data_IF_534077944391
#
_entry.id   IF_534077944391
#
_cell.length_a   1.000
_cell.length_b   1.000
_cell.length_c   1.000
_cell.angle_alpha   90.00
_cell.angle_beta   90.00
_cell.angle_gamma   90.00
#
_symmetry.space_group_name_H-M   'P 1'
#
loop_
_entity.id
_entity.type
_entity.pdbx_description
1 polymer ?
#
# COMPACT_ATOMS: atom_id res chain seq x y z
N UNK A 1 30.50 30.56 -32.52
CA UNK A 1 29.75 30.85 -32.48
C UNK A 1 28.40 30.18 -31.64
N UNK A 2 27.80 31.21 -30.79
CA UNK A 2 27.26 30.97 -29.54
C UNK A 2 25.82 30.98 -29.98
N UNK A 3 24.90 30.04 -29.71
CA UNK A 3 23.67 30.38 -29.95
C UNK A 3 23.02 30.61 -28.89
N UNK A 4 22.55 31.76 -28.92
CA UNK A 4 21.89 32.41 -27.48
C UNK A 4 20.26 32.31 -28.04
N UNK A 5 19.20 31.02 -27.50
CA UNK A 5 17.98 30.61 -27.33
C UNK A 5 17.45 29.53 -26.13
N UNK A 6 18.21 29.43 -25.12
CA UNK A 6 17.74 28.97 -24.05
C UNK A 6 17.15 30.13 -23.37
N UNK A 7 16.08 30.68 -23.83
CA UNK A 7 14.96 31.20 -22.85
C UNK A 7 14.60 30.49 -21.81
N UNK A 8 15.08 30.83 -20.84
CA UNK A 8 14.63 30.45 -19.24
C UNK A 8 12.88 31.13 -19.73
N UNK A 9 12.46 29.83 -19.12
CA UNK A 9 11.00 30.21 -19.33
C UNK A 9 10.80 30.40 -17.48
N UNK A 10 11.60 31.81 -17.32
CA UNK A 10 10.98 32.60 -15.69
C UNK A 10 9.81 32.99 -15.94
N UNK A 11 8.74 32.41 -14.94
CA UNK A 11 7.42 33.39 -14.42
C UNK A 11 6.56 32.15 -14.03
N UNK A 12 6.07 32.17 -13.18
CA UNK A 12 4.90 31.90 -12.54
C UNK A 12 3.74 31.23 -12.27
N UNK A 13 4.00 29.59 -12.62
CA UNK A 13 2.82 28.83 -12.39
C UNK A 13 3.77 27.82 -11.53
N UNK A 14 5.33 27.93 -10.27
CA UNK A 14 5.83 27.36 -9.21
C UNK A 14 4.74 27.61 -8.09
N UNK A 15 4.55 29.06 -8.08
CA UNK A 15 3.86 29.70 -6.44
C UNK A 15 2.70 29.02 -6.34
N UNK A 16 2.17 28.30 -6.86
CA UNK A 16 0.88 27.56 -6.53
C UNK A 16 0.89 26.57 -5.34
N UNK A 17 2.02 26.25 -5.33
CA UNK A 17 2.55 25.08 -4.68
C UNK A 17 2.57 25.52 -3.08
N UNK A 18 2.86 27.29 -2.90
CA UNK A 18 3.04 27.52 -1.55
C UNK A 18 2.33 27.39 -0.43
N UNK A 19 0.64 26.80 -0.67
CA UNK A 19 -0.11 26.43 0.57
C UNK A 19 -0.04 25.05 1.16
N UNK A 20 0.74 24.58 0.30
CA UNK A 20 1.21 23.67 0.92
C UNK A 20 1.94 23.17 2.55
N UNK A 21 1.62 22.50 3.84
CA UNK A 21 1.98 22.85 4.73
C UNK A 21 3.76 22.34 4.80
N UNK A 22 4.87 23.51 4.74
CA UNK A 22 6.19 23.08 4.75
C UNK A 22 6.86 22.41 5.78
N UNK A 23 6.52 21.17 5.95
CA UNK A 23 7.25 20.19 6.81
C UNK A 23 8.33 20.10 6.84
N UNK A 24 9.20 20.37 8.08
CA UNK A 24 10.67 20.39 8.45
C UNK A 24 10.80 18.58 8.45
N UNK A 25 12.08 18.25 7.77
CA UNK A 25 12.58 17.15 8.07
C UNK A 25 12.19 16.38 9.84
N UNK A 26 12.34 16.92 10.95
CA UNK A 26 12.16 16.39 11.60
C UNK A 26 10.33 16.26 12.12
N UNK A 27 9.80 17.04 11.46
CA UNK A 27 7.95 15.84 11.31
C UNK A 27 7.62 15.36 10.28
N UNK A 28 8.90 15.05 9.33
CA UNK A 28 8.73 14.36 8.27
C UNK A 28 9.44 13.41 9.19
N UNK A 29 10.27 12.93 10.12
CA UNK A 29 11.12 11.34 11.03
C UNK A 29 9.64 11.32 11.66
N UNK A 30 8.41 12.51 12.28
CA UNK A 30 7.87 12.16 13.60
C UNK A 30 6.94 11.22 12.46
N UNK A 31 6.27 11.25 11.42
CA UNK A 31 4.98 11.07 10.31
C UNK A 31 5.63 10.06 10.33
N UNK A 32 6.89 9.51 9.83
CA UNK A 32 7.68 7.82 9.61
C UNK A 32 7.38 6.92 10.63
N UNK A 33 8.03 7.39 11.57
CA UNK A 33 7.35 6.77 12.67
C UNK A 33 5.91 6.61 12.95
N UNK A 34 4.75 7.30 13.04
CA UNK A 34 4.01 7.65 12.41
C UNK A 34 3.12 5.87 11.85
N UNK A 35 3.44 6.47 10.22
CA UNK A 35 3.39 5.40 9.52
C UNK A 35 3.55 3.80 9.41
N UNK A 36 4.93 3.92 10.37
CA UNK A 36 5.27 2.57 11.10
C UNK A 36 4.35 2.08 12.24
N UNK A 37 4.08 3.14 13.03
CA UNK A 37 2.59 2.41 14.21
C UNK A 37 1.22 1.88 13.60
N UNK A 38 1.04 2.74 12.51
CA UNK A 38 0.00 2.51 11.80
C UNK A 38 0.15 1.07 10.90
N UNK A 39 1.14 0.94 10.35
CA UNK A 39 1.51 -1.18 9.85
C UNK A 39 1.75 -1.84 11.10
N UNK A 40 2.08 -1.58 12.27
CA UNK A 40 1.92 -2.54 13.66
C UNK A 40 1.03 -2.48 13.75
N UNK A 41 -0.05 -1.85 14.36
CA UNK A 41 -1.28 -1.69 14.65
C UNK A 41 -2.40 -2.07 13.52
N UNK A 42 -2.20 -2.39 12.04
CA UNK A 42 -3.00 -3.41 11.05
C UNK A 42 -2.57 -4.75 11.43
N UNK A 43 -1.07 -5.27 11.84
CA UNK A 43 -0.59 -6.28 12.02
C UNK A 43 -1.46 -7.12 12.93
N UNK A 44 -1.81 -6.14 14.16
CA UNK A 44 -1.72 -6.74 15.38
C UNK A 44 -3.57 -7.03 15.04
N UNK A 45 -4.38 -6.07 14.78
CA UNK A 45 -5.41 -6.43 14.40
C UNK A 45 -5.78 -7.56 13.49
N UNK A 46 -4.96 -8.08 12.16
CA UNK A 46 -5.21 -8.71 11.39
C UNK A 46 -5.14 -10.05 11.88
N UNK A 47 -3.69 -10.05 12.88
CA UNK A 47 -3.17 -11.76 13.78
C UNK A 47 -5.20 -12.17 14.50
N UNK A 48 -5.43 -11.04 14.93
CA UNK A 48 -6.77 -11.42 15.71
C UNK A 48 -7.82 -11.69 14.89
N UNK A 49 -8.03 -11.43 13.24
CA UNK A 49 -9.12 -11.81 13.06
C UNK A 49 -9.11 -12.65 11.54
N UNK A 50 -7.44 -13.13 11.28
CA UNK A 50 -6.94 -13.95 10.10
C UNK A 50 -7.66 -15.27 10.20
N UNK A 51 -8.29 -16.15 11.06
CA UNK A 51 -8.79 -17.22 10.65
C UNK A 51 -10.50 -16.77 10.47
N UNK A 52 -10.81 -15.90 10.36
CA UNK A 52 -12.34 -15.37 10.25
C UNK A 52 -12.49 -15.39 8.45
N UNK A 53 -13.52 -15.84 7.76
CA UNK A 53 -14.02 -15.63 6.35
C UNK A 53 -13.77 -13.93 6.54
N UNK A 54 -13.35 -13.00 5.21
CA UNK A 54 -13.35 -11.46 5.25
C UNK A 54 -12.64 -10.89 5.57
N UNK A 55 -11.93 -11.44 6.50
CA UNK A 55 -10.85 -10.87 7.69
C UNK A 55 -10.12 -9.51 6.69
N UNK A 56 -9.77 -9.41 6.17
CA UNK A 56 -9.61 -8.14 5.35
C UNK A 56 -10.16 -7.13 5.28
N UNK A 57 -11.58 -7.16 4.92
CA UNK A 57 -12.44 -6.18 5.41
C UNK A 57 -12.97 -5.93 6.72
N UNK A 58 -12.62 -7.05 7.64
CA UNK A 58 -13.21 -7.17 9.47
C UNK A 58 -11.85 -6.07 9.37
N UNK A 59 -10.45 -6.16 8.86
CA UNK A 59 -9.49 -5.26 9.38
C UNK A 59 -9.40 -3.99 9.08
N UNK A 60 -10.05 -3.36 7.84
CA UNK A 60 -10.30 -2.38 7.04
C UNK A 60 -11.36 -1.10 8.13
N UNK A 61 -12.66 -2.45 8.50
CA UNK A 61 -13.43 -2.21 9.54
C UNK A 61 -13.13 -1.87 11.24
N UNK A 62 -11.81 -2.51 11.81
CA UNK A 62 -11.31 -1.78 12.81
C UNK A 62 -10.27 -0.87 12.66
N UNK A 63 -9.82 -0.81 11.92
CA UNK A 63 -8.73 0.38 11.05
C UNK A 63 -9.59 1.54 11.00
N UNK A 64 -10.84 1.63 10.92
CA UNK A 64 -11.78 2.83 10.88
C UNK A 64 -11.40 3.06 9.21
N UNK A 65 -11.36 2.10 8.25
CA UNK A 65 -11.24 2.30 6.87
C UNK A 65 -12.86 1.85 6.68
N UNK A 66 -13.61 2.40 5.17
CA UNK A 66 -14.62 1.76 4.88
C UNK A 66 -13.64 0.38 4.12
N UNK A 67 -14.64 -0.18 3.76
CA UNK A 67 -14.31 -1.34 2.92
C UNK A 67 -14.00 -0.73 1.15
N UNK A 68 -14.65 -0.63 0.57
CA UNK A 68 -14.30 0.23 -0.13
C UNK A 68 -12.66 1.26 -0.19
N UNK A 69 -12.30 1.82 0.79
CA UNK A 69 -10.82 2.79 1.24
C UNK A 69 -9.44 1.78 0.46
N UNK A 70 -9.84 -0.08 0.60
CA UNK A 70 -9.54 -0.50 -0.01
C UNK A 70 -9.03 -0.76 -1.79
N UNK A 71 -9.78 0.07 -2.06
CA UNK A 71 -9.59 0.42 -3.68
C UNK A 71 -8.60 1.07 -3.31
N UNK A 72 -7.96 2.03 -4.41
CA UNK A 72 -7.21 3.15 -4.75
C UNK A 72 -8.11 4.00 -5.92
N UNK A 73 -8.97 3.54 -6.27
CA UNK A 73 -9.66 4.38 -7.27
C UNK A 73 -10.25 5.67 -7.13
N UNK A 74 -10.90 5.83 -5.60
CA UNK A 74 -11.94 6.71 -5.70
C UNK A 74 -11.05 7.93 -4.88
N UNK A 75 -10.08 8.06 -4.46
CA UNK A 75 -8.87 9.06 -5.01
C UNK A 75 -8.61 9.50 -6.20
N UNK A 76 -9.43 9.35 -7.20
CA UNK A 76 -9.12 9.74 -8.63
C UNK A 76 -10.30 10.14 -8.92
N UNK A 77 -11.60 10.18 -8.38
CA UNK A 77 -13.11 10.50 -8.53
C UNK A 77 -13.06 12.43 -8.43
N UNK A 78 -12.27 12.52 -7.25
CA UNK A 78 -12.09 13.99 -6.83
C UNK A 78 -11.86 14.80 -8.06
N UNK A 79 -10.37 14.13 -8.73
CA UNK A 79 -10.01 14.78 -9.64
C UNK A 79 -10.76 15.43 -10.66
N UNK A 80 -11.53 14.74 -11.32
CA UNK A 80 -12.35 14.89 -12.08
C UNK A 80 -13.40 15.82 -12.35
N UNK A 81 -13.70 15.89 -10.71
CA UNK A 81 -15.01 16.75 -10.25
C UNK A 81 -14.49 17.77 -10.12
N UNK A 82 -13.54 18.68 -10.22
CA UNK A 82 -12.94 20.26 -9.66
C UNK A 82 -13.22 21.18 -11.23
N UNK A 83 -13.69 19.93 -12.61
CA UNK A 83 -14.02 21.04 -13.68
C UNK A 83 -15.87 21.54 -13.89
N UNK A 84 -16.63 21.14 -12.81
CA UNK A 84 -17.76 21.64 -12.82
C UNK A 84 -18.63 22.10 -11.43
N UNK A 85 -18.18 23.10 -10.93
CA UNK A 85 -18.96 23.45 -10.07
C UNK A 85 -17.84 24.91 -9.39
N UNK A 86 -17.61 25.83 -10.34
CA UNK A 86 -17.81 27.03 -9.74
C UNK A 86 -18.80 27.57 -9.60
N UNK A 87 -20.08 27.69 -8.29
CA UNK A 87 -21.15 27.79 -7.85
C UNK A 87 -20.99 28.32 -6.19
N UNK A 88 -21.01 29.84 -5.90
CA UNK A 88 -21.77 30.61 -4.59
C UNK A 88 -21.49 30.17 -3.25
N UNK A 89 -20.11 29.95 -2.25
CA UNK A 89 -20.53 31.01 -1.34
C UNK A 89 -21.59 30.51 -0.41
N UNK A 90 -21.38 29.75 0.38
CA UNK A 90 -22.16 29.89 2.12
C UNK A 90 -21.63 29.74 2.84
N UNK A 91 -21.21 30.72 4.01
CA UNK A 91 -20.41 30.68 4.68
C UNK A 91 -22.05 29.81 6.21
N UNK A 92 -21.44 28.64 6.56
CA UNK A 92 -22.19 28.80 7.97
C UNK A 92 -21.11 28.18 9.22
N UNK A 93 -21.21 28.66 10.04
CA UNK A 93 -20.67 28.39 10.92
C UNK A 93 -21.27 27.55 11.78
N UNK A 94 -21.09 26.04 12.42
CA UNK A 94 -20.75 25.41 13.32
C UNK A 94 -19.81 24.92 14.25
N UNK A 95 -19.25 25.38 15.01
CA UNK A 95 -18.86 24.81 16.24
C UNK A 95 -19.61 24.11 16.95
N UNK A 96 -19.23 22.55 17.04
CA UNK A 96 -19.52 21.43 17.23
C UNK A 96 -18.61 20.53 18.82
N UNK A 97 -18.56 21.02 19.67
CA UNK A 97 -17.56 20.78 20.82
C UNK A 97 -18.01 19.19 21.09
N UNK A 98 -17.59 18.30 21.01
CA UNK A 98 -17.69 16.63 20.96
C UNK A 98 -16.22 16.48 21.43
N UNK A 99 -15.94 16.06 22.48
CA UNK A 99 -14.85 15.19 23.24
C UNK A 99 -15.66 13.39 22.70
N UNK A 100 -14.98 12.89 21.56
CA UNK A 100 -15.50 11.66 21.54
C UNK A 100 -14.12 10.81 21.97
N UNK A 101 -13.89 10.58 23.01
CA UNK A 101 -12.72 9.75 23.98
C UNK A 101 -12.40 8.19 23.07
N UNK A 102 -12.64 8.05 21.64
CA UNK A 102 -12.42 6.96 20.92
C UNK A 102 -11.37 6.92 19.67
N UNK A 103 -10.89 8.32 19.34
CA UNK A 103 -10.21 8.10 18.14
C UNK A 103 -8.73 8.98 18.21
N UNK A 104 -7.51 7.82 18.86
CA UNK A 104 -6.56 7.86 19.25
C UNK A 104 -5.59 8.10 17.40
N UNK A 105 -6.64 8.18 16.50
CA UNK A 105 -5.60 8.72 15.22
C UNK A 105 -5.34 10.31 15.70
N UNK A 106 -4.09 10.35 16.01
CA UNK A 106 -3.50 11.48 16.27
C UNK A 106 -3.75 13.13 15.44
N UNK A 107 -4.58 14.15 16.39
CA UNK A 107 -4.92 15.22 16.63
C UNK A 107 -3.67 16.29 15.50
N UNK A 108 -2.23 15.71 15.70
CA UNK A 108 -1.24 16.07 15.48
C UNK A 108 -1.20 15.74 13.23
N UNK A 109 -2.47 15.53 13.15
CA UNK A 109 -2.22 14.86 11.91
C UNK A 109 -2.87 15.82 10.96
N UNK A 110 -4.24 16.43 10.93
CA UNK A 110 -5.06 16.88 9.66
C UNK A 110 -4.49 18.00 9.63
N UNK A 111 -2.95 18.22 8.98
CA UNK A 111 -2.48 19.35 8.30
C UNK A 111 -1.06 18.77 7.88
N UNK A 112 -1.25 17.47 7.97
CA UNK A 112 0.38 16.32 6.93
C UNK A 112 0.08 16.50 5.46
N UNK A 113 0.78 17.17 4.64
CA UNK A 113 1.07 16.62 3.37
C UNK A 113 0.58 15.43 2.79
N UNK A 114 -0.29 15.59 1.78
CA UNK A 114 -0.55 13.88 0.90
C UNK A 114 0.74 13.00 0.82
N UNK A 115 0.33 11.83 1.36
CA UNK A 115 1.81 10.73 1.12
C UNK A 115 1.31 9.26 1.14
N UNK A 116 1.38 8.69 -0.02
CA UNK A 116 1.23 6.94 -0.26
C UNK A 116 1.18 6.58 1.15
N UNK A 117 2.00 6.89 2.46
CA UNK A 117 2.63 5.74 3.50
C UNK A 117 1.06 5.71 4.48
N UNK A 118 0.01 6.61 4.64
CA UNK A 118 -1.18 6.20 4.71
C UNK A 118 -2.44 5.37 3.98
N UNK A 119 -1.83 5.26 2.68
CA UNK A 119 -3.03 5.04 1.93
C UNK A 119 -3.42 3.10 2.42
N UNK A 120 -4.63 2.71 2.56
CA UNK A 120 -4.76 1.10 2.65
C UNK A 120 -4.22 0.29 2.46
N UNK A 121 -4.39 0.08 1.22
CA UNK A 121 -3.42 -1.04 -0.13
C UNK A 121 -1.94 -0.85 0.42
N UNK A 122 -0.80 0.44 0.55
CA UNK A 122 0.20 0.77 1.20
C UNK A 122 0.37 -0.09 2.97
N UNK A 123 -0.39 0.23 3.27
CA UNK A 123 -0.19 -0.36 4.90
C UNK A 123 -0.66 -1.35 5.15
N UNK A 124 -1.52 -1.80 3.87
CA UNK A 124 -2.03 -3.75 3.77
C UNK A 124 -0.71 -4.24 3.43
N UNK A 125 -0.30 -4.27 2.24
CA UNK A 125 1.11 -4.77 1.67
C UNK A 125 2.14 -4.41 2.38
N UNK A 126 2.59 -3.32 2.66
CA UNK A 126 3.63 -3.07 3.79
C UNK A 126 3.68 -4.01 5.35
N UNK A 127 2.48 -4.21 6.15
CA UNK A 127 2.37 -4.55 6.91
C UNK A 127 2.59 -6.46 6.72
N UNK A 128 2.11 -6.79 6.23
CA UNK A 128 2.15 -8.22 5.18
C UNK A 128 3.06 -8.45 5.02
N UNK A 129 3.74 -7.76 4.14
CA UNK A 129 5.01 -8.26 3.74
C UNK A 129 6.62 -8.26 4.78
N UNK A 130 6.39 -7.20 5.85
CA UNK A 130 6.97 -6.89 6.92
C UNK A 130 6.98 -8.43 7.70
N UNK A 131 5.51 -9.00 7.74
CA UNK A 131 5.46 -10.14 8.71
C UNK A 131 6.13 -11.54 8.17
N UNK A 132 6.15 -11.71 6.73
CA UNK A 132 6.47 -12.25 5.93
C UNK A 132 8.36 -12.11 5.86
N UNK A 133 8.72 -11.22 5.82
CA UNK A 133 10.37 -11.04 5.83
C UNK A 133 10.94 -11.65 7.19
N UNK A 134 10.42 -11.00 8.60
CA UNK A 134 10.33 -11.70 9.55
C UNK A 134 10.41 -13.18 9.84
N UNK A 135 9.22 -13.20 9.70
CA UNK A 135 8.76 -15.05 9.74
C UNK A 135 9.74 -15.88 9.01
N UNK A 136 9.94 -15.41 8.13
CA UNK A 136 11.24 -16.12 7.26
C UNK A 136 12.48 -15.77 7.65
N UNK A 137 13.24 -14.90 7.97
CA UNK A 137 14.24 -14.89 8.90
C UNK A 137 13.86 -15.69 10.67
N UNK A 138 13.16 -15.73 11.47
CA UNK A 138 12.69 -16.92 12.30
C UNK A 138 12.62 -18.21 11.97
N UNK A 139 12.40 -18.66 10.63
CA UNK A 139 12.12 -20.00 10.35
C UNK A 139 13.70 -20.40 10.18
N UNK A 140 14.47 -19.77 9.12
CA UNK A 140 15.82 -19.99 8.86
C UNK A 140 16.60 -20.21 10.07
N UNK A 141 16.70 -18.87 11.19
CA UNK A 141 17.83 -19.40 12.76
C UNK A 141 17.34 -20.35 13.18
N UNK A 142 15.70 -21.25 12.96
CA UNK A 142 15.35 -22.37 13.74
C UNK A 142 15.74 -23.47 12.80
N UNK A 143 16.36 -23.48 11.47
CA UNK A 143 16.10 -24.30 10.37
C UNK A 143 17.99 -25.22 9.65
N UNK A 144 18.17 -24.38 10.92
CA UNK A 144 20.20 -24.14 10.64
C UNK A 144 20.22 -26.44 9.86
N UNK A 145 20.96 -25.99 8.76
CA UNK A 145 21.52 -26.73 7.66
C UNK A 145 20.38 -27.31 7.09
N UNK A 146 18.93 -27.19 7.36
CA UNK A 146 17.96 -27.88 6.29
C UNK A 146 17.48 -27.11 4.98
N UNK A 147 17.59 -25.67 4.79
CA UNK A 147 17.38 -25.23 3.73
C UNK A 147 18.68 -25.31 2.94
N UNK A 148 18.59 -25.15 1.64
CA UNK A 148 20.14 -24.93 0.97
C UNK A 148 19.70 -23.37 0.51
N UNK A 149 21.04 -22.86 0.51
CA UNK A 149 21.77 -21.61 -0.13
C UNK A 149 20.95 -21.07 -0.98
N UNK A 150 20.71 -21.89 -1.97
CA UNK A 150 20.09 -21.46 -3.43
C UNK A 150 18.26 -21.18 -2.59
N UNK A 151 17.78 -22.46 -2.32
CA UNK A 151 16.20 -22.35 -2.08
C UNK A 151 15.52 -21.32 -1.44
N UNK A 152 17.12 -20.79 -0.35
CA UNK A 152 16.99 -19.19 0.88
C UNK A 152 16.98 -18.29 -0.23
N UNK A 153 18.28 -18.00 -0.88
CA UNK A 153 17.77 -16.86 -1.85
C UNK A 153 17.05 -16.74 -2.71
N UNK A 154 16.60 -18.06 -3.16
CA UNK A 154 15.02 -18.15 -3.93
C UNK A 154 14.14 -17.30 -3.56
N UNK A 155 13.31 -18.07 -2.51
CA UNK A 155 12.52 -17.74 -1.49
C UNK A 155 12.30 -16.26 -1.43
N UNK A 156 13.46 -15.73 -0.81
CA UNK A 156 13.96 -14.44 0.00
C UNK A 156 13.60 -13.54 -1.30
N UNK A 157 14.05 -13.60 -2.56
CA UNK A 157 14.05 -12.44 -3.67
C UNK A 157 12.95 -12.72 -4.20
N UNK A 158 12.49 -13.84 -4.83
CA UNK A 158 10.56 -14.09 -5.41
C UNK A 158 9.63 -13.11 -4.43
N UNK A 159 9.95 -13.35 -2.98
CA UNK A 159 8.82 -12.28 -1.75
C UNK A 159 9.66 -10.96 -2.39
N UNK A 160 10.90 -10.42 -2.36
CA UNK A 160 11.22 -8.82 -2.58
C UNK A 160 10.82 -8.74 -3.70
N UNK A 161 10.96 -9.18 -4.88
CA UNK A 161 10.21 -9.04 -6.26
C UNK A 161 8.68 -8.93 -6.21
N UNK A 162 8.13 -9.26 -5.30
CA UNK A 162 6.50 -8.85 -5.43
C UNK A 162 6.41 -7.85 -4.73
N UNK A 163 7.01 -7.62 -3.91
CA UNK A 163 6.87 -6.48 -2.84
C UNK A 163 7.26 -5.34 -3.67
N UNK A 164 8.45 -5.24 -4.69
CA UNK A 164 8.86 -3.78 -5.30
C UNK A 164 8.06 -3.60 -6.35
N UNK A 165 7.24 -4.52 -7.47
CA UNK A 165 6.54 -4.53 -7.98
C UNK A 165 4.84 -4.05 -7.59
N UNK A 166 4.80 -4.28 -5.79
CA UNK A 166 3.47 -3.71 -5.70
C UNK A 166 3.73 -2.59 -5.52
N UNK A 167 4.90 -2.18 -4.82
CA UNK A 167 5.19 -0.35 -4.46
C UNK A 167 5.40 0.51 -5.78
N UNK A 168 5.74 0.05 -6.69
CA UNK A 168 6.00 0.72 -7.50
C UNK A 168 4.42 0.53 -8.67
N UNK A 169 3.45 -0.65 -8.14
CA UNK A 169 1.63 0.09 -8.91
C UNK A 169 1.27 1.06 -8.17
N UNK A 170 1.84 0.67 -6.14
CA UNK A 170 0.72 1.88 -6.11
C UNK A 170 1.59 3.33 -6.44
N UNK A 171 2.33 3.39 -6.41
CA UNK A 171 3.08 4.66 -7.27
C UNK A 171 2.59 4.86 -8.47
N UNK A 172 2.71 3.67 -9.25
CA UNK A 172 2.07 4.30 -10.52
C UNK A 172 0.46 4.71 -10.67
N UNK A 173 -0.77 4.14 -9.58
CA UNK A 173 -1.81 4.18 -9.54
C UNK A 173 -1.79 6.05 -8.67
N UNK A 174 -1.25 6.04 -7.89
CA UNK A 174 -0.78 7.60 -7.62
C UNK A 174 -0.91 8.49 -8.73
N UNK A 175 -0.15 8.29 -9.67
CA UNK A 175 0.39 9.02 -10.76
C UNK A 175 -1.08 8.98 -11.87
N UNK A 176 -1.89 8.01 -11.45
CA UNK A 176 -3.01 7.57 -12.83
C UNK A 176 -2.49 6.84 -14.01
N UNK A 177 -1.35 6.30 -13.73
CA UNK A 177 -1.17 5.20 -14.57
C UNK A 177 -1.41 3.95 -14.69
N UNK A 178 -2.86 3.62 -14.59
CA UNK A 178 -3.56 2.45 -14.62
C UNK A 178 -3.01 1.38 -15.23
N UNK A 179 -2.83 1.38 -16.49
CA UNK A 179 -2.17 0.57 -17.39
C UNK A 179 -0.75 0.25 -16.71
N UNK A 180 0.02 0.77 -16.30
CA UNK A 180 1.64 0.22 -15.46
C UNK A 180 1.28 -0.38 -14.50
N UNK A 181 0.26 0.39 -13.78
CA UNK A 181 -0.31 -0.69 -12.34
C UNK A 181 -0.72 -2.08 -13.00
N UNK A 182 -1.50 -2.16 -13.29
CA UNK A 182 -1.96 -3.35 -13.75
C UNK A 182 -0.93 -4.73 -14.35
N UNK A 183 0.50 -3.78 -14.92
CA UNK A 183 1.59 -4.41 -15.40
C UNK A 183 2.37 -5.01 -14.36
N UNK A 184 2.49 -3.76 -13.19
CA UNK A 184 3.25 -4.27 -11.90
C UNK A 184 2.67 -5.19 -11.22
N UNK A 185 0.91 -5.35 -10.81
CA UNK A 185 0.60 -6.10 -10.47
C UNK A 185 0.62 -7.44 -10.75
N UNK A 186 0.56 -7.70 -12.03
CA UNK A 186 0.82 -8.91 -12.38
C UNK A 186 2.24 -9.44 -12.51
N UNK A 187 3.07 -8.30 -12.28
CA UNK A 187 4.54 -8.79 -12.08
C UNK A 187 4.78 -9.81 -10.96
N UNK A 188 4.35 -8.98 -9.78
CA UNK A 188 4.26 -8.90 -8.43
C UNK A 188 3.55 -10.60 -7.95
N UNK A 189 2.35 -10.63 -8.60
CA UNK A 189 1.35 -12.10 -8.89
C UNK A 189 1.90 -13.32 -9.94
N UNK A 190 2.59 -12.75 -10.02
CA UNK A 190 3.84 -13.75 -10.75
C UNK A 190 4.89 -14.47 -9.84
N UNK A 191 5.77 -13.37 -9.17
CA UNK A 191 6.72 -13.43 -7.82
C UNK A 191 6.23 -14.33 -6.51
N UNK A 192 4.76 -13.92 -6.75
CA UNK A 192 3.99 -14.61 -5.44
C UNK A 192 4.09 -15.96 -5.68
N UNK A 193 3.59 -16.42 -7.02
CA UNK A 193 3.42 -17.89 -7.20
C UNK A 193 4.64 -18.50 -6.97
N UNK A 194 5.87 -17.99 -7.26
CA UNK A 194 6.69 -18.65 -7.31
C UNK A 194 7.65 -18.76 -5.77
N UNK A 195 7.24 -17.42 -5.37
CA UNK A 195 7.12 -17.66 -3.41
C UNK A 195 6.39 -18.85 -2.87
N UNK A 196 5.20 -19.36 -3.46
CA UNK A 196 3.84 -20.60 -2.69
C UNK A 196 4.63 -21.47 -3.55
N UNK A 197 5.41 -21.73 -4.65
CA UNK A 197 6.03 -22.91 -4.90
C UNK A 197 7.33 -23.05 -4.07
N UNK A 198 8.40 -22.29 -4.04
CA UNK A 198 9.19 -22.72 -2.87
C UNK A 198 8.55 -22.71 -1.60
N UNK A 199 7.64 -21.85 -0.69
CA UNK A 199 7.13 -22.85 0.42
C UNK A 199 6.88 -24.44 0.37
N UNK A 200 6.44 -24.45 -0.86
CA UNK A 200 6.45 -26.20 -0.98
C UNK A 200 7.11 -27.23 -0.69
N UNK A 201 8.57 -26.91 -0.75
CA UNK A 201 9.67 -27.10 -1.18
C UNK A 201 10.66 -27.21 0.56
N UNK A 202 10.11 -26.46 1.16
CA UNK A 202 10.76 -26.43 2.92
C UNK A 202 10.60 -28.01 3.03
N UNK A 203 11.90 -28.06 4.22
CA UNK A 203 11.74 -29.75 4.73
C UNK A 203 12.39 -29.18 6.51
N UNK A 204 11.41 -29.97 7.38
CA UNK A 204 12.31 -29.45 8.54
C UNK A 204 12.30 -30.99 9.03
N UNK A 205 12.88 -31.44 10.31
CA UNK A 205 12.82 -32.61 10.98
C UNK A 205 11.18 -32.63 11.65
N UNK A 206 11.22 -31.46 12.16
CA UNK A 206 9.37 -31.23 13.34
C UNK A 206 8.43 -30.78 11.98
N UNK A 207 7.83 -31.83 11.39
CA UNK A 207 6.77 -31.30 10.36
C UNK A 207 6.03 -30.39 11.09
N UNK A 208 5.50 -30.65 12.47
CA UNK A 208 4.50 -29.59 12.98
C UNK A 208 5.10 -28.16 12.41
N UNK A 209 6.23 -27.41 12.82
CA UNK A 209 6.98 -26.22 12.81
C UNK A 209 7.32 -25.53 11.64
N UNK A 210 7.50 -26.84 10.37
CA UNK A 210 7.36 -25.96 9.12
C UNK A 210 5.94 -25.75 8.46
N UNK A 211 4.80 -27.11 9.18
CA UNK A 211 3.38 -26.64 8.98
C UNK A 211 3.05 -25.27 9.38
N UNK A 212 3.23 -25.40 10.22
CA UNK A 212 2.50 -23.97 11.47
C UNK A 212 2.96 -23.04 10.15
N UNK A 213 4.57 -22.42 10.25
CA UNK A 213 5.06 -21.83 9.08
C UNK A 213 4.85 -21.53 8.14
N UNK A 214 4.44 -22.55 7.18
CA UNK A 214 3.45 -22.04 5.85
C UNK A 214 2.39 -22.21 5.74
N UNK A 215 1.75 -22.67 6.77
CA UNK A 215 0.31 -22.07 7.41
C UNK A 215 0.16 -20.60 7.18
N UNK A 216 0.70 -19.74 8.11
CA UNK A 216 1.26 -18.38 8.75
C UNK A 216 1.41 -17.95 6.92
N UNK A 217 2.14 -18.06 6.47
CA UNK A 217 2.56 -17.46 5.11
C UNK A 217 1.67 -17.33 4.62
N UNK A 218 1.27 -18.71 4.05
CA UNK A 218 0.15 -18.87 3.07
C UNK A 218 -1.40 -17.77 3.56
N UNK A 219 -1.88 -18.07 4.71
CA UNK A 219 -2.42 -17.30 4.72
C UNK A 219 -2.86 -15.57 4.13
N UNK A 220 -1.21 -15.05 4.48
CA UNK A 220 -0.73 -13.57 4.42
C UNK A 220 -0.35 -13.48 2.90
N UNK A 221 0.35 -14.65 1.75
CA UNK A 221 0.97 -14.31 1.04
C UNK A 221 -1.40 -14.42 -0.34
N UNK A 222 -1.94 -15.10 0.14
CA UNK A 222 -2.94 -15.34 -0.59
C UNK A 222 -4.41 -14.33 -0.14
N UNK A 223 -3.73 -13.08 0.90
CA UNK A 223 -4.30 -12.33 1.38
C UNK A 223 -3.73 -11.00 0.10
N UNK A 224 -2.77 -10.63 0.31
CA UNK A 224 -2.01 -10.07 -0.69
C UNK A 224 -2.23 -10.42 -2.30
N UNK A 225 -2.34 -11.71 -2.71
CA UNK A 225 -3.18 -11.61 -3.75
C UNK A 225 -4.79 -11.36 -4.29
N UNK A 226 -5.31 -11.72 -3.56
CA UNK A 226 -6.75 -11.08 -2.71
C UNK A 226 -6.88 -9.23 -3.34
N UNK A 227 -5.89 -9.10 -2.45
CA UNK A 227 -6.38 -7.31 -2.61
C UNK A 227 -5.78 -6.92 -3.56
N UNK A 228 -4.68 -7.33 -4.41
CA UNK A 228 -4.05 -6.97 -5.52
C UNK A 228 -5.12 -7.70 -6.99
N UNK A 229 -5.56 -8.03 -6.62
CA UNK A 229 -6.48 -8.89 -8.00
C UNK A 229 -8.02 -8.11 -7.65
N UNK A 230 -8.40 -7.21 -6.65
CA UNK A 230 -9.07 -6.46 -6.27
C UNK A 230 -8.76 -5.24 -7.05
N UNK A 231 -7.70 -4.86 -6.71
CA UNK A 231 -7.09 -3.53 -6.81
C UNK A 231 -6.86 -3.23 -8.67
N UNK A 232 -6.05 -4.21 -8.77
CA UNK A 232 -6.19 -4.74 -10.79
C UNK A 232 -7.39 -5.16 -11.36
N UNK A 233 -8.45 -5.27 -10.75
CA UNK A 233 -9.87 -4.91 -11.13
C UNK A 233 -10.66 -3.63 -11.13
N UNK A 234 -10.25 -2.38 -10.03
CA UNK A 234 -10.35 -1.59 -10.59
C UNK A 234 -9.73 -0.48 -11.38
N UNK A 235 -8.20 -0.79 -11.43
CA UNK A 235 -7.73 -0.52 -12.65
C UNK A 235 -8.02 -0.54 -13.84
N UNK A 236 -8.56 -1.41 -14.43
CA UNK A 236 -9.38 -2.25 -15.39
C UNK A 236 -10.65 -1.28 -15.55
N UNK A 237 -11.36 -1.26 -14.91
CA UNK A 237 -12.81 -0.32 -15.07
C UNK A 237 -12.04 0.84 -15.49
N UNK A 238 -11.14 1.57 -14.75
CA UNK A 238 -10.80 2.76 -14.88
C UNK A 238 -10.27 3.08 -16.15
N UNK A 239 -9.41 2.11 -16.44
CA UNK A 239 -8.66 1.91 -17.75
C UNK A 239 -9.99 2.16 -18.65
N UNK A 240 -11.20 1.43 -18.69
CA UNK A 240 -11.95 1.94 -19.64
C UNK A 240 -13.05 2.65 -19.60
N UNK A 241 -13.14 3.65 -18.22
CA UNK A 241 -14.06 4.53 -18.55
C UNK A 241 -13.02 6.03 -18.85
N UNK A 242 -12.20 5.86 -19.14
CA UNK A 242 -11.24 6.99 -19.93
C UNK A 242 -11.28 6.76 -21.69
N UNK A 243 -12.08 7.26 -22.30
CA UNK A 243 -12.01 7.23 -23.79
C UNK A 243 -10.89 8.00 -24.41
N UNK A 244 -10.30 6.75 -24.90
CA UNK A 244 -9.01 7.52 -25.59
C UNK A 244 -8.40 6.22 -26.06
N UNK A 245 -8.83 4.90 -26.07
CA UNK A 245 -7.96 3.59 -26.49
C UNK A 245 -8.90 3.21 -27.79
N UNK A 246 -8.87 3.74 -28.62
CA UNK A 246 -9.25 3.81 -30.46
C UNK A 246 -8.16 4.64 -30.76
N UNK A 247 -7.09 4.74 -31.12
CA UNK A 247 -6.16 4.67 -32.25
C UNK A 247 -5.16 3.80 -32.46
#
# INVERSE_FOLDING_TARGET
MSDPNFEHSEGDDWEEFSNEPNWSESQWRNYLQGSDRDTARFLSIYNSVKDQPNHLDEVATLMGWDAEDISMTDEFSYMDADDRESSEAGESNFSDDSDDEGGLADEADAGAPYTLHRHPVFVVSRSLYRYLHQSWEHYLAHSEGMVSAKLSWDYANSLHQAEMNVLLSIQALDLGDFGLSICHLKNSLSALNQTLSLLNQLTHVNAAFVDGFRHEARIRLYDLRELWIRVMGDCRHECQRRPGGQD
#
